data_IF_073921822939
#
_entry.id   IF_073921822939
#
_cell.length_a   1.000
_cell.length_b   1.000
_cell.length_c   1.000
_cell.angle_alpha   90.00
_cell.angle_beta   90.00
_cell.angle_gamma   90.00
#
_symmetry.space_group_name_H-M   'P 1'
#
loop_
_entity.id
_entity.type
_entity.pdbx_description
1 polymer ?
#
# COMPACT_ATOMS: atom_id res chain seq x y z
N UNK A 1 13.81 5.16 25.66
CA UNK A 1 12.57 5.75 24.88
C UNK A 1 11.43 5.82 25.88
N UNK A 2 11.18 6.34 26.87
CA UNK A 2 10.39 6.29 28.14
C UNK A 2 9.00 7.72 27.89
N UNK A 3 8.79 7.95 26.83
CA UNK A 3 7.31 8.88 26.40
C UNK A 3 6.72 7.77 25.60
N UNK A 4 5.35 8.19 26.81
CA UNK A 4 4.30 6.90 26.00
C UNK A 4 3.26 7.89 24.86
N UNK A 5 4.05 8.89 24.19
CA UNK A 5 3.09 10.41 24.03
C UNK A 5 2.32 9.79 22.36
N UNK A 6 1.54 9.70 21.93
CA UNK A 6 0.61 9.82 21.10
C UNK A 6 1.57 10.33 19.33
N UNK A 7 2.23 9.35 18.80
CA UNK A 7 3.19 10.03 17.59
C UNK A 7 1.96 10.48 16.30
N UNK A 8 1.99 11.35 15.63
CA UNK A 8 1.62 11.64 14.30
C UNK A 8 3.02 11.75 13.25
N UNK A 9 2.76 10.72 12.09
CA UNK A 9 3.95 10.31 11.18
C UNK A 9 3.10 11.51 9.91
N UNK A 10 4.27 12.20 10.03
CA UNK A 10 3.64 13.32 8.26
C UNK A 10 4.75 13.20 7.30
N UNK A 11 4.03 12.91 6.05
CA UNK A 11 5.15 12.84 5.00
C UNK A 11 4.63 12.13 3.90
N UNK A 12 5.02 12.62 2.44
CA UNK A 12 4.76 12.53 1.59
C UNK A 12 4.59 10.60 1.19
N UNK A 13 3.59 10.59 0.33
CA UNK A 13 3.49 9.04 0.00
C UNK A 13 4.56 8.54 -0.12
N UNK A 14 4.71 7.05 0.43
CA UNK A 14 6.08 6.59 -0.10
C UNK A 14 7.45 6.41 0.54
N UNK A 15 7.29 7.38 1.64
CA UNK A 15 8.31 7.87 2.12
C UNK A 15 8.75 7.08 3.65
N UNK A 16 7.92 5.65 3.60
CA UNK A 16 8.16 4.56 4.92
C UNK A 16 7.86 5.22 6.05
N UNK A 17 6.67 5.77 6.33
CA UNK A 17 5.58 5.88 7.62
C UNK A 17 5.41 4.89 8.08
N UNK A 18 4.42 4.04 7.40
CA UNK A 18 4.18 2.81 7.90
C UNK A 18 5.37 1.50 8.26
N UNK A 19 6.25 1.88 7.86
CA UNK A 19 7.61 0.86 7.97
C UNK A 19 8.20 1.13 8.65
N UNK A 20 8.41 2.48 9.03
CA UNK A 20 9.07 2.90 10.67
C UNK A 20 8.05 2.66 11.72
N UNK A 21 6.57 2.55 12.21
CA UNK A 21 6.00 1.85 12.79
C UNK A 21 6.56 0.52 13.29
N UNK A 22 6.43 -0.11 12.23
CA UNK A 22 6.43 -1.55 11.73
C UNK A 22 7.88 -1.78 12.82
N UNK A 23 8.89 -1.31 11.95
CA UNK A 23 10.46 -1.50 12.58
C UNK A 23 10.23 -0.66 14.44
N UNK A 24 9.65 -0.41 14.70
CA UNK A 24 9.54 0.14 16.09
C UNK A 24 8.70 -1.07 16.72
N UNK A 25 7.70 -1.44 16.46
CA UNK A 25 6.78 -2.90 16.79
C UNK A 25 7.70 -3.92 17.42
N UNK A 26 8.80 -4.36 16.26
CA UNK A 26 9.42 -5.24 16.26
C UNK A 26 10.53 -4.97 17.48
N UNK A 27 11.09 -3.67 17.32
CA UNK A 27 12.54 -3.32 18.23
C UNK A 27 11.37 -3.11 19.64
N UNK A 28 10.63 -2.82 20.22
CA UNK A 28 10.16 -3.27 21.08
C UNK A 28 9.43 -4.58 21.60
N UNK A 29 9.41 -5.38 20.81
CA UNK A 29 8.64 -7.02 20.91
C UNK A 29 7.09 -6.88 21.11
N UNK A 30 6.69 -5.77 20.45
CA UNK A 30 4.93 -5.64 20.50
C UNK A 30 4.72 -5.58 19.34
N UNK A 31 2.99 -6.56 19.22
CA UNK A 31 2.38 -6.68 17.91
C UNK A 31 2.14 -5.19 17.62
N UNK A 32 1.88 -5.21 16.59
CA UNK A 32 1.62 -3.87 15.71
C UNK A 32 0.26 -4.50 14.98
N UNK A 33 -1.07 -3.43 15.30
CA UNK A 33 -2.58 -3.50 14.95
C UNK A 33 -2.33 -2.47 14.45
N UNK A 34 -2.71 -2.83 12.86
CA UNK A 34 -3.00 -1.65 11.66
C UNK A 34 -4.28 -1.42 11.67
N UNK A 35 -4.74 -0.52 11.74
CA UNK A 35 -6.06 -0.09 11.18
C UNK A 35 -5.81 0.94 10.01
N UNK A 36 -6.31 1.00 8.73
CA UNK A 36 -6.18 1.72 7.38
C UNK A 36 -7.83 2.31 7.46
N UNK A 37 -7.42 3.51 7.81
CA UNK A 37 -9.29 4.90 7.47
C UNK A 37 -9.18 4.81 5.66
N UNK A 38 -10.23 4.83 5.65
CA UNK A 38 -10.83 5.44 4.60
C UNK A 38 -12.20 6.41 4.80
N UNK A 39 -12.56 7.13 3.63
CA UNK A 39 -13.88 8.28 4.05
C UNK A 39 -14.95 6.93 4.15
N UNK A 40 -15.19 6.18 4.26
CA UNK A 40 -16.21 5.16 4.94
C UNK A 40 -16.20 4.40 6.02
N UNK A 41 -14.68 4.85 7.02
CA UNK A 41 -14.23 4.47 8.16
C UNK A 41 -15.63 4.43 9.03
N UNK A 42 -15.85 3.90 10.03
CA UNK A 42 -17.06 3.74 11.28
C UNK A 42 -15.99 3.99 12.34
N UNK A 43 -16.97 4.11 13.36
CA UNK A 43 -16.28 4.20 14.90
C UNK A 43 -16.28 2.63 14.76
N UNK A 44 -17.33 1.94 14.59
CA UNK A 44 -16.91 0.13 14.99
C UNK A 44 -15.94 -0.28 14.50
N UNK A 45 -15.27 0.23 13.53
CA UNK A 45 -13.68 -0.40 12.80
C UNK A 45 -13.04 -0.21 13.73
N UNK A 46 -12.94 0.83 14.77
CA UNK A 46 -11.95 0.81 15.77
C UNK A 46 -12.30 0.35 17.00
N UNK A 47 -13.28 0.37 17.84
CA UNK A 47 -14.33 -0.18 18.79
C UNK A 47 -14.19 -1.28 18.43
N UNK A 48 -15.06 -2.18 17.62
CA UNK A 48 -15.95 -3.36 17.32
C UNK A 48 -17.62 -2.94 17.01
N UNK A 49 -18.02 -4.40 17.52
CA UNK A 49 -19.49 -4.40 17.74
C UNK A 49 -20.31 -5.63 17.86
N UNK A 50 -21.41 -5.68 17.41
CA UNK A 50 -21.99 -6.63 18.01
C UNK A 50 -22.47 -7.47 16.38
N UNK A 51 -21.72 -9.00 16.68
CA UNK A 51 -21.74 -9.69 15.64
C UNK A 51 -22.59 -10.95 15.88
N UNK A 52 -22.91 -11.74 14.56
CA UNK A 52 -24.14 -12.97 15.20
C UNK A 52 -23.25 -13.84 15.26
N UNK A 53 -23.45 -14.80 16.29
CA UNK A 53 -22.74 -15.82 17.41
C UNK A 53 -23.06 -16.94 16.37
N UNK A 54 -21.97 -17.66 15.97
CA UNK A 54 -21.77 -19.09 15.18
C UNK A 54 -22.02 -20.21 16.39
N UNK A 55 -22.46 -20.90 15.63
CA UNK A 55 -22.95 -22.69 16.73
C UNK A 55 -21.74 -23.03 16.97
N UNK A 56 -20.49 -23.04 16.78
CA UNK A 56 -19.05 -23.23 16.86
C UNK A 56 -18.04 -22.34 17.98
N UNK A 57 -18.71 -21.45 18.14
CA UNK A 57 -18.06 -20.56 19.61
C UNK A 57 -18.95 -20.59 20.76
N UNK A 58 -19.49 -21.16 20.77
CA UNK A 58 -20.17 -22.11 22.27
C UNK A 58 -19.12 -22.93 22.73
N UNK A 59 -17.93 -22.93 23.14
CA UNK A 59 -17.51 -23.53 24.75
C UNK A 59 -18.44 -24.42 25.49
N UNK A 60 -19.56 -25.10 24.81
CA UNK A 60 -20.42 -25.75 25.52
C UNK A 60 -19.02 -26.85 26.30
N UNK A 61 -19.28 -26.82 27.70
CA UNK A 61 -18.99 -27.94 28.43
C UNK A 61 -19.74 -29.52 28.07
N UNK A 62 -19.19 -30.62 27.62
CA UNK A 62 -20.14 -31.65 27.03
C UNK A 62 -20.30 -31.99 28.40
N UNK A 63 -21.81 -32.01 29.07
CA UNK A 63 -22.58 -32.13 29.76
C UNK A 63 -22.07 -33.97 29.06
N UNK A 64 -21.62 -35.28 30.32
CA UNK A 64 -21.92 -36.57 30.00
C UNK A 64 -23.10 -36.68 29.75
N UNK A 65 -23.90 -36.34 29.21
CA UNK A 65 -25.37 -36.69 28.64
C UNK A 65 -25.77 -36.69 26.94
N UNK A 66 -25.23 -35.83 26.32
CA UNK A 66 -24.64 -35.73 24.70
C UNK A 66 -25.94 -34.66 24.33
N UNK A 67 -26.98 -33.89 25.22
CA UNK A 67 -27.79 -33.05 24.99
C UNK A 67 -27.21 -31.89 25.49
N UNK A 68 -26.72 -31.06 24.10
CA UNK A 68 -26.36 -29.72 23.68
C UNK A 68 -27.30 -29.25 24.33
N UNK A 69 -27.38 -28.19 25.52
CA UNK A 69 -28.75 -27.31 25.59
C UNK A 69 -28.87 -26.28 25.03
N UNK A 70 -29.13 -25.85 23.89
CA UNK A 70 -29.09 -24.66 23.37
C UNK A 70 -29.88 -23.17 23.71
N UNK A 71 -30.48 -23.60 24.99
CA UNK A 71 -31.04 -21.88 25.49
C UNK A 71 -30.53 -21.34 26.15
N UNK A 72 -29.91 -20.43 25.64
CA UNK A 72 -29.10 -19.34 26.00
C UNK A 72 -28.26 -18.48 25.60
N UNK A 73 -27.81 -18.89 24.27
CA UNK A 73 -26.54 -18.01 23.88
C UNK A 73 -27.47 -17.04 22.94
N UNK A 74 -26.93 -15.67 23.41
CA UNK A 74 -27.08 -14.18 22.69
C UNK A 74 -26.63 -14.66 21.06
N UNK A 75 -28.51 -14.52 20.27
CA UNK A 75 -27.66 -14.37 18.74
C UNK A 75 -26.70 -13.63 18.36
N UNK A 76 -26.47 -12.66 18.67
CA UNK A 76 -25.22 -11.23 18.47
C UNK A 76 -24.27 -11.08 20.51
N UNK A 77 -22.95 -11.81 19.55
CA UNK A 77 -21.82 -11.23 20.83
C UNK A 77 -20.94 -9.99 20.38
N UNK A 78 -20.57 -9.53 21.39
CA UNK A 78 -19.76 -7.96 21.25
C UNK A 78 -18.76 -8.53 20.58
N UNK A 79 -17.44 -8.24 19.67
CA UNK A 79 -16.49 -8.32 19.18
C UNK A 79 -15.73 -6.99 19.37
N UNK A 80 -14.61 -6.82 20.21
CA UNK A 80 -13.46 -6.07 20.62
C UNK A 80 -13.20 -5.55 19.32
N UNK A 81 -12.97 -4.12 18.77
CA UNK A 81 -12.27 -4.06 17.42
C UNK A 81 -10.53 -3.64 18.33
N UNK A 82 -10.05 -3.12 16.84
CA UNK A 82 -8.41 -3.16 16.85
C UNK A 82 -7.87 -2.47 17.95
N UNK A 83 -8.60 -1.35 18.33
CA UNK A 83 -8.23 -0.15 19.37
C UNK A 83 -8.12 -0.79 20.56
N UNK A 84 -9.54 -1.56 21.12
CA UNK A 84 -10.12 -2.14 22.53
C UNK A 84 -8.99 -3.47 22.62
N UNK A 85 -8.16 -3.60 21.85
CA UNK A 85 -7.58 -5.08 21.84
C UNK A 85 -6.51 -4.32 21.76
N UNK A 86 -5.92 -3.60 21.46
CA UNK A 86 -4.65 -2.81 21.76
C UNK A 86 -4.33 -1.98 23.13
N UNK A 87 -5.21 -1.62 23.00
CA UNK A 87 -5.61 -1.06 24.79
C UNK A 87 -5.45 -1.72 25.78
N UNK A 88 -6.23 -2.87 26.14
CA UNK A 88 -5.65 -4.39 26.95
C UNK A 88 -5.11 -5.05 26.35
N UNK A 89 -4.36 -5.59 25.57
CA UNK A 89 -2.89 -6.17 24.91
C UNK A 89 -1.94 -5.59 25.25
N UNK A 90 -1.70 -4.26 25.42
CA UNK A 90 -0.67 -3.03 25.29
C UNK A 90 0.01 -2.96 24.01
N UNK A 91 -0.54 -3.57 23.08
CA UNK A 91 -0.01 -3.57 21.85
C UNK A 91 0.18 -2.27 21.27
N UNK A 92 0.85 -1.99 20.29
CA UNK A 92 1.10 -0.80 19.28
C UNK A 92 -0.27 -0.96 18.48
N UNK A 93 -1.05 0.44 18.39
CA UNK A 93 -2.21 0.85 17.40
C UNK A 93 -1.90 1.53 16.52
N UNK A 94 -1.75 1.56 15.28
CA UNK A 94 -1.08 2.14 13.84
C UNK A 94 -2.38 2.34 13.25
N UNK A 95 -2.89 3.68 13.35
CA UNK A 95 -3.78 4.45 12.33
C UNK A 95 -3.19 4.33 10.90
N UNK A 96 -3.64 4.22 10.08
CA UNK A 96 -2.97 4.51 8.85
C UNK A 96 -3.68 5.55 7.92
N UNK A 97 -3.03 6.24 7.51
CA UNK A 97 -4.25 7.41 6.80
C UNK A 97 -4.98 7.91 7.73
N UNK A 98 -4.56 8.64 8.36
CA UNK A 98 -5.74 9.31 9.53
C UNK A 98 -6.31 10.00 9.18
N UNK A 99 -5.91 11.00 8.21
CA UNK A 99 -6.49 12.25 7.79
C UNK A 99 -7.96 11.81 6.45
N UNK A 100 -8.19 10.39 6.03
CA UNK A 100 -9.49 10.16 5.63
C UNK A 100 -10.33 9.34 6.54
N UNK A 101 -10.33 9.02 7.44
CA UNK A 101 -11.37 9.23 8.24
C UNK A 101 -12.30 10.54 8.72
N UNK A 102 -13.50 10.93 9.34
CA UNK A 102 -14.29 11.11 9.43
C UNK A 102 -13.75 11.84 11.06
N UNK A 103 -14.48 13.56 11.02
CA UNK A 103 -13.80 14.21 12.74
C UNK A 103 -14.80 13.48 13.63
N UNK A 104 -16.01 13.05 13.43
CA UNK A 104 -16.64 12.79 13.94
C UNK A 104 -16.62 11.20 14.73
N UNK A 105 -15.79 10.34 13.88
CA UNK A 105 -15.12 8.99 14.28
C UNK A 105 -13.78 9.15 14.91
N UNK A 106 -12.71 9.88 14.51
CA UNK A 106 -12.00 10.60 15.65
C UNK A 106 -11.79 11.18 16.55
N UNK A 107 -13.09 11.85 17.09
CA UNK A 107 -13.25 12.36 18.18
C UNK A 107 -13.37 11.23 19.39
N UNK A 108 -13.59 9.83 18.61
CA UNK A 108 -13.88 9.04 19.69
C UNK A 108 -12.31 8.51 20.09
N UNK A 109 -11.39 8.89 19.53
CA UNK A 109 -9.96 8.79 19.78
C UNK A 109 -9.56 10.07 20.89
N UNK A 110 -9.95 10.93 21.13
CA UNK A 110 -9.79 12.21 22.35
C UNK A 110 -9.40 11.61 23.67
N UNK A 111 -10.08 10.61 23.76
CA UNK A 111 -10.22 10.34 25.14
C UNK A 111 -8.72 9.31 25.52
N UNK A 112 -8.40 8.61 24.24
CA UNK A 112 -7.58 7.74 24.19
C UNK A 112 -6.01 8.40 23.76
N UNK A 113 -6.25 9.34 23.39
CA UNK A 113 -4.83 10.57 23.29
C UNK A 113 -4.46 11.36 24.68
N UNK A 114 -5.46 11.53 25.56
CA UNK A 114 -5.28 12.23 26.74
C UNK A 114 -4.42 11.24 27.80
N UNK A 115 -4.00 11.97 28.69
CA UNK A 115 -2.62 11.50 29.59
C UNK A 115 -3.68 10.50 30.38
N UNK A 116 -4.68 10.27 30.63
CA UNK A 116 -5.61 9.30 31.04
C UNK A 116 -5.78 7.92 30.22
N UNK A 117 -5.71 8.35 29.10
CA UNK A 117 -5.53 7.16 28.31
C UNK A 117 -7.20 6.02 28.76
N UNK A 118 -8.20 6.43 28.55
CA UNK A 118 -9.15 6.09 28.84
C UNK A 118 -10.44 5.87 27.86
N UNK A 119 -11.23 5.34 27.56
CA UNK A 119 -12.15 5.00 26.74
C UNK A 119 -13.65 4.65 27.70
N UNK A 120 -14.64 5.06 27.41
CA UNK A 120 -15.69 4.68 27.62
C UNK A 120 -16.71 4.19 26.37
N UNK A 121 -17.68 2.61 26.51
CA UNK A 121 -18.10 1.71 25.41
C UNK A 121 -19.03 2.01 25.68
N UNK A 122 -20.34 3.11 25.69
CA UNK A 122 -21.24 2.70 25.86
C UNK A 122 -21.99 1.99 24.47
N UNK A 123 -21.56 1.77 23.48
CA UNK A 123 -22.10 1.43 22.13
C UNK A 123 -22.13 -0.61 22.22
N UNK A 124 -21.29 -0.79 23.77
CA UNK A 124 -21.62 -2.52 24.32
C UNK A 124 -23.17 -2.12 24.97
N UNK A 125 -23.36 -1.65 25.51
CA UNK A 125 -24.33 -1.74 26.45
C UNK A 125 -24.50 -2.25 27.43
N UNK A 126 -25.60 -2.47 28.43
CA UNK A 126 -25.78 -3.36 29.37
C UNK A 126 -25.89 -2.55 30.82
N UNK A 127 -26.25 -3.10 32.28
CA UNK A 127 -26.63 -1.76 32.83
C UNK A 127 -25.80 -0.80 33.70
N UNK A 128 -24.32 -1.08 33.04
CA UNK A 128 -22.93 -0.26 33.18
C UNK A 128 -22.43 -0.03 31.97
N UNK A 129 -22.06 1.42 32.02
CA UNK A 129 -21.07 1.83 30.71
C UNK A 129 -19.36 1.54 31.27
N UNK A 130 -18.97 0.50 30.50
CA UNK A 130 -17.63 0.01 30.83
C UNK A 130 -16.55 0.92 30.33
N UNK A 131 -15.85 1.47 31.07
CA UNK A 131 -14.69 2.15 31.10
C UNK A 131 -13.52 1.24 31.49
N UNK A 132 -12.59 1.28 29.88
CA UNK A 132 -11.19 0.99 29.64
C UNK A 132 -10.08 1.83 29.73
N UNK A 133 -9.20 1.79 30.51
CA UNK A 133 -7.77 2.10 30.76
C UNK A 133 -6.95 1.25 29.99
N UNK A 134 -5.76 1.86 29.19
CA UNK A 134 -5.14 1.06 28.44
C UNK A 134 -3.81 0.80 28.99
N UNK A 135 -3.70 -0.16 28.75
CA UNK A 135 -2.56 -1.06 29.50
C UNK A 135 -0.72 0.03 29.11
N UNK A 136 -0.37 -0.41 30.29
CA UNK A 136 0.41 0.54 30.32
C UNK A 136 1.70 0.59 29.33
N UNK A 137 1.49 -0.28 28.73
CA UNK A 137 2.67 -0.35 27.37
C UNK A 137 1.80 0.41 25.83
N UNK A 138 0.80 0.27 26.05
CA UNK A 138 -0.09 0.73 24.85
C UNK A 138 0.57 2.17 24.15
N UNK A 139 0.44 2.09 22.85
CA UNK A 139 1.03 2.68 21.88
C UNK A 139 0.33 3.35 20.67
N UNK A 140 -0.28 4.69 20.69
CA UNK A 140 -1.45 5.05 19.74
C UNK A 140 0.18 5.85 18.39
N UNK A 141 -0.33 5.34 17.22
CA UNK A 141 0.95 5.95 16.45
C UNK A 141 -0.51 5.88 15.16
N UNK A 142 0.01 7.13 14.39
CA UNK A 142 -0.70 7.47 13.32
C UNK A 142 -0.12 7.88 12.34
N UNK A 143 -0.24 7.87 10.65
CA UNK A 143 -0.14 8.65 9.75
C UNK A 143 -1.13 9.54 8.89
N UNK A 144 0.09 10.52 8.26
CA UNK A 144 -1.07 11.05 7.23
C UNK A 144 -0.21 11.87 6.14
N UNK A 145 -0.32 11.90 5.30
CA UNK A 145 0.04 12.77 4.06
C UNK A 145 -0.29 14.65 4.39
N UNK A 146 1.09 14.90 3.54
CA UNK A 146 1.24 16.78 4.35
C UNK A 146 0.04 16.56 3.07
N UNK A 147 -1.01 17.94 3.88
CA UNK A 147 -2.03 18.41 3.22
C UNK A 147 -1.72 19.31 1.75
N UNK A 148 -3.33 19.10 0.87
CA UNK A 148 -3.18 19.30 -0.16
C UNK A 148 -3.73 18.59 -1.64
N UNK A 149 -3.73 17.32 -1.27
CA UNK A 149 -4.30 16.08 -1.81
C UNK A 149 -5.49 16.11 -1.89
N UNK A 150 -6.35 15.71 -3.47
CA UNK A 150 -7.71 16.12 -3.32
C UNK A 150 -8.25 15.33 -2.59
N UNK A 151 -9.46 15.26 -1.57
CA UNK A 151 -10.34 14.60 -1.22
C UNK A 151 -9.69 14.45 0.68
N UNK A 152 -8.36 14.70 0.82
CA UNK A 152 -7.85 14.86 2.20
C UNK A 152 -8.81 16.04 3.27
N UNK A 153 -8.93 15.72 4.23
CA UNK A 153 -9.47 16.63 5.17
C UNK A 153 -8.08 17.28 6.16
N UNK A 154 -7.72 18.50 6.05
CA UNK A 154 -7.01 18.62 7.28
C UNK A 154 -7.45 18.15 9.02
N UNK A 155 -6.86 17.57 9.46
CA UNK A 155 -6.87 17.04 11.29
C UNK A 155 -7.53 18.77 11.83
N UNK A 156 -8.97 18.29 12.73
CA UNK A 156 -9.03 19.10 13.86
C UNK A 156 -7.83 19.81 14.74
N UNK A 157 -7.38 21.29 14.83
CA UNK A 157 -6.26 21.47 15.91
C UNK A 157 -6.10 20.90 16.62
N UNK A 158 -7.69 20.61 16.93
CA UNK A 158 -7.68 19.94 19.20
C UNK A 158 -7.26 18.42 18.73
N UNK A 159 -7.74 17.76 17.82
CA UNK A 159 -7.05 16.21 17.79
C UNK A 159 -5.17 16.55 17.53
N UNK A 160 -5.08 17.61 16.33
CA UNK A 160 -3.83 17.52 16.08
C UNK A 160 -3.14 17.95 17.21
N UNK A 161 -3.20 18.29 18.14
CA UNK A 161 -2.22 18.95 19.38
C UNK A 161 -2.07 18.16 20.09
N UNK A 162 -3.28 16.58 20.26
CA UNK A 162 -2.80 15.56 20.96
C UNK A 162 -1.80 14.90 20.87
N UNK A 163 -1.42 14.65 19.31
CA UNK A 163 -0.14 14.17 19.07
C UNK A 163 1.09 14.67 18.88
N UNK A 164 2.70 14.13 19.10
CA UNK A 164 3.71 14.35 18.84
C UNK A 164 3.77 14.35 17.56
N UNK A 165 3.68 15.46 16.79
CA UNK A 165 3.99 15.54 15.02
C UNK A 165 5.26 15.37 14.69
N UNK A 166 5.95 14.40 14.08
CA UNK A 166 7.19 13.91 13.29
C UNK A 166 7.21 14.15 11.79
N UNK A 167 7.87 14.94 11.48
CA UNK A 167 8.19 14.64 10.04
C UNK A 167 9.01 13.72 9.39
N UNK A 168 8.61 12.88 8.58
CA UNK A 168 9.06 12.27 8.07
C UNK A 168 9.33 12.91 6.12
N UNK A 169 10.83 12.92 6.23
CA UNK A 169 11.10 13.57 5.07
C UNK A 169 10.99 12.46 3.12
N UNK A 170 10.54 12.83 2.26
CA UNK A 170 11.08 12.26 1.29
C UNK A 170 12.31 11.50 1.19
N UNK A 171 12.55 10.05 0.60
CA UNK A 171 14.06 10.04 0.28
C UNK A 171 14.45 10.37 -0.82
N UNK A 172 15.55 11.68 -0.48
CA UNK A 172 16.32 12.45 -1.16
C UNK A 172 17.09 12.57 -1.83
N UNK A 173 18.08 10.90 -1.82
CA UNK A 173 19.56 10.90 -2.33
C UNK A 173 19.16 9.39 -3.18
N UNK A 174 20.36 9.53 -4.45
CA UNK A 174 20.07 8.08 -5.11
C UNK A 174 20.84 7.28 -4.19
N UNK A 175 21.89 7.62 -4.06
CA UNK A 175 22.46 6.23 -2.95
C UNK A 175 22.00 5.42 -1.95
N UNK A 176 21.03 6.58 -1.48
CA UNK A 176 19.39 5.69 -0.45
C UNK A 176 18.95 5.09 -1.15
N UNK A 177 18.42 5.69 -2.13
CA UNK A 177 17.38 4.26 -2.81
C UNK A 177 18.33 3.30 -3.85
N UNK A 178 19.20 3.55 -4.46
CA UNK A 178 20.36 2.18 -4.73
C UNK A 178 20.56 1.42 -3.47
N UNK A 179 20.68 2.04 -2.66
CA UNK A 179 20.48 1.15 -1.31
C UNK A 179 19.69 -0.08 -0.64
N UNK A 180 18.32 0.51 -1.22
CA UNK A 180 16.88 -0.08 -0.55
C UNK A 180 16.73 -1.16 -1.99
N UNK A 181 17.33 -0.85 -3.04
CA UNK A 181 17.10 -1.82 -4.48
C UNK A 181 18.41 -3.06 -4.34
N UNK A 182 19.33 -2.53 -4.04
CA UNK A 182 20.70 -3.68 -3.61
C UNK A 182 19.60 -4.61 -2.96
N UNK A 183 19.22 -4.49 -1.52
CA UNK A 183 18.61 -5.16 -0.82
C UNK A 183 17.76 -5.64 -1.37
N UNK A 184 16.96 -5.54 -2.02
CA UNK A 184 15.63 -6.35 -2.69
C UNK A 184 16.15 -7.56 -3.54
N UNK A 185 17.57 -7.09 -4.51
CA UNK A 185 17.93 -7.71 -5.40
C UNK A 185 19.49 -8.62 -5.25
N UNK A 186 19.15 -9.49 -4.36
CA UNK A 186 20.63 -10.36 -3.56
C UNK A 186 22.00 -10.71 -4.62
N UNK A 187 20.90 -10.91 -5.57
CA UNK A 187 21.71 -11.91 -6.67
C UNK A 187 22.96 -10.79 -7.01
N UNK A 188 24.04 -11.65 -7.52
CA UNK A 188 25.35 -10.61 -7.74
C UNK A 188 24.97 -10.16 -8.94
N UNK A 189 24.68 -11.14 -9.84
CA UNK A 189 24.25 -10.62 -11.89
C UNK A 189 23.72 -9.54 -11.55
N UNK A 190 22.84 -9.59 -10.75
CA UNK A 190 21.30 -8.49 -11.03
C UNK A 190 21.50 -7.11 -9.95
N UNK A 191 22.81 -6.85 -9.73
CA UNK A 191 23.08 -5.75 -8.59
C UNK A 191 23.00 -4.43 -9.62
N UNK A 192 23.83 -4.44 -10.74
CA UNK A 192 23.94 -3.67 -11.11
C UNK A 192 22.96 -2.74 -11.82
N UNK A 193 22.09 -3.60 -11.86
CA UNK A 193 20.42 -2.80 -12.41
C UNK A 193 19.69 -2.19 -11.13
N UNK A 194 20.43 -2.21 -9.92
CA UNK A 194 20.20 -1.21 -8.69
C UNK A 194 20.54 -0.08 -8.77
N UNK A 195 21.74 -0.09 -9.65
CA UNK A 195 22.71 1.41 -9.78
C UNK A 195 21.87 1.81 -10.99
N UNK A 196 21.49 1.25 -11.98
CA UNK A 196 19.81 1.55 -12.81
C UNK A 196 18.81 2.18 -12.42
N UNK A 197 18.10 1.61 -11.95
CA UNK A 197 17.02 1.80 -11.02
C UNK A 197 17.18 3.39 -10.28
N UNK A 198 18.52 3.62 -9.48
CA UNK A 198 18.80 4.70 -8.81
C UNK A 198 18.72 5.84 -9.52
N UNK A 199 19.47 5.44 -10.29
CA UNK A 199 19.80 6.89 -11.93
C UNK A 199 18.87 7.03 -12.58
N UNK A 200 17.98 5.87 -13.04
CA UNK A 200 16.90 6.08 -13.64
C UNK A 200 15.67 7.27 -12.74
N UNK A 201 15.45 6.88 -11.49
CA UNK A 201 14.53 7.47 -10.56
C UNK A 201 14.79 8.79 -10.30
N UNK A 202 16.32 8.92 -9.93
CA UNK A 202 17.28 10.66 -10.19
C UNK A 202 16.40 11.14 -11.49
N UNK A 203 16.93 11.03 -12.50
CA UNK A 203 16.60 11.23 -13.97
C UNK A 203 15.13 11.17 -14.40
N UNK A 204 14.38 10.84 -13.52
CA UNK A 204 12.49 11.20 -13.87
C UNK A 204 12.79 11.97 -12.80
N UNK A 205 12.95 12.15 -11.75
CA UNK A 205 13.32 13.15 -10.54
C UNK A 205 13.04 14.48 -11.22
N UNK A 206 13.86 14.80 -11.92
CA UNK A 206 14.88 16.18 -12.74
C UNK A 206 13.84 16.39 -13.40
N UNK A 207 13.09 15.60 -14.97
CA UNK A 207 12.24 15.55 -15.61
C UNK A 207 11.21 15.90 -15.28
N UNK A 208 10.25 15.47 -14.28
CA UNK A 208 8.78 15.38 -13.51
C UNK A 208 8.54 16.63 -13.05
N UNK A 209 9.51 17.59 -12.29
CA UNK A 209 9.76 18.66 -12.17
C UNK A 209 8.95 18.25 -10.49
N UNK A 210 7.83 19.36 -10.21
CA UNK A 210 6.95 19.24 -9.08
C UNK A 210 5.87 18.86 -9.30
N UNK A 211 4.67 18.13 -8.38
CA UNK A 211 3.37 17.91 -8.89
C UNK A 211 3.03 16.56 -9.44
N UNK A 212 1.98 16.57 -9.70
CA UNK A 212 1.22 15.16 -10.26
C UNK A 212 2.47 14.15 -10.84
N UNK A 213 2.66 14.86 -11.62
CA UNK A 213 4.04 14.27 -12.68
C UNK A 213 4.95 13.17 -11.51
N UNK A 214 5.42 14.10 -10.33
CA UNK A 214 6.53 13.90 -9.62
C UNK A 214 5.78 12.19 -9.07
N UNK A 215 4.77 12.24 -8.44
CA UNK A 215 3.94 11.03 -7.70
C UNK A 215 3.85 9.74 -8.44
N UNK A 216 4.12 9.77 -9.79
CA UNK A 216 4.21 8.98 -10.57
C UNK A 216 5.09 7.58 -10.17
N UNK A 217 6.31 8.13 -9.91
CA UNK A 217 7.06 7.28 -9.60
C UNK A 217 7.73 7.73 -8.25
N UNK A 218 7.20 6.29 -7.37
CA UNK A 218 7.51 6.39 -5.80
C UNK A 218 8.62 5.15 -5.49
N UNK A 219 8.95 5.48 -3.95
CA UNK A 219 9.63 4.51 -3.42
C UNK A 219 9.34 3.05 -3.80
N UNK A 220 8.12 2.76 -3.32
CA UNK A 220 8.01 1.76 -3.80
C UNK A 220 7.26 0.85 -5.21
N UNK A 221 7.00 1.47 -6.08
CA UNK A 221 7.18 1.56 -7.60
C UNK A 221 8.72 0.89 -7.31
N UNK A 222 9.69 1.61 -7.32
CA UNK A 222 11.15 1.35 -7.81
C UNK A 222 11.40 -0.01 -6.93
N UNK A 223 11.04 -0.60 -5.41
CA UNK A 223 11.02 -1.48 -5.22
C UNK A 223 10.33 -2.49 -5.39
N UNK A 224 8.87 -2.32 -6.23
CA UNK A 224 8.10 -3.32 -7.13
C UNK A 224 8.92 -3.95 -8.48
N UNK A 225 9.25 -2.44 -8.97
CA UNK A 225 10.21 -2.74 -10.13
C UNK A 225 11.63 -3.32 -10.65
N UNK A 226 12.19 -3.41 -9.17
CA UNK A 226 14.04 -4.26 -8.55
C UNK A 226 13.15 -5.78 -8.04
N UNK A 227 11.89 -6.05 -7.28
CA UNK A 227 11.48 -7.33 -7.32
C UNK A 227 11.04 -8.31 -8.75
N UNK A 228 10.56 -7.59 -9.62
CA UNK A 228 9.95 -7.60 -10.94
C UNK A 228 11.30 -7.71 -11.66
N UNK A 229 12.20 -7.21 -11.71
CA UNK A 229 13.89 -7.65 -12.19
C UNK A 229 14.30 -9.16 -11.63
N UNK A 230 14.66 -8.89 -10.30
CA UNK A 230 14.39 -10.45 -9.91
C UNK A 230 13.85 -11.20 -10.16
N UNK A 231 12.74 -11.18 -10.25
CA UNK A 231 11.47 -12.80 -10.43
C UNK A 231 11.42 -12.77 -12.10
N UNK A 232 11.65 -11.81 -12.58
CA UNK A 232 12.19 -12.49 -14.15
C UNK A 232 13.37 -12.92 -14.80
N UNK A 233 14.30 -12.99 -14.16
CA UNK A 233 15.77 -12.80 -14.54
C UNK A 233 15.82 -14.27 -13.76
N UNK A 234 15.34 -14.59 -12.75
CA UNK A 234 15.72 -16.06 -11.48
C UNK A 234 14.54 -16.95 -11.81
N UNK A 235 13.73 -16.91 -12.55
CA UNK A 235 12.50 -17.09 -12.40
C UNK A 235 11.94 -17.66 -11.03
N UNK A 236 12.67 -16.95 -10.17
CA UNK A 236 11.66 -17.19 -8.60
C UNK A 236 9.92 -16.46 -8.97
N UNK A 237 9.15 -17.13 -8.72
CA UNK A 237 7.66 -17.16 -8.97
C UNK A 237 6.67 -18.40 -10.11
N UNK A 238 8.36 -18.77 -10.87
CA UNK A 238 7.34 -20.03 -11.44
C UNK A 238 6.91 -21.12 -11.16
N UNK A 239 6.95 -21.04 -10.42
CA UNK A 239 6.77 -22.46 -9.50
C UNK A 239 4.97 -23.07 -9.92
N UNK A 240 4.35 -22.10 -9.77
CA UNK A 240 2.97 -21.98 -9.43
C UNK A 240 2.20 -22.12 -11.34
N UNK A 241 3.18 -21.98 -12.21
CA UNK A 241 2.17 -21.49 -13.22
C UNK A 241 3.10 -22.30 -14.57
N UNK A 242 4.03 -22.95 -14.20
CA UNK A 242 4.76 -24.03 -15.14
C UNK A 242 5.10 -23.74 -16.79
N UNK A 243 5.30 -22.25 -16.50
CA UNK A 243 6.06 -21.37 -17.38
C UNK A 243 7.79 -21.04 -16.81
N UNK A 244 8.88 -21.98 -16.88
CA UNK A 244 10.23 -21.57 -16.88
C UNK A 244 10.97 -20.94 -17.56
N UNK A 245 10.30 -19.48 -18.19
CA UNK A 245 10.72 -18.88 -19.10
C UNK A 245 11.74 -17.42 -18.24
N UNK A 246 12.39 -17.53 -18.80
CA UNK A 246 13.67 -16.61 -17.58
C UNK A 246 13.85 -15.57 -18.82
N UNK A 247 13.98 -14.07 -18.30
CA UNK A 247 14.46 -13.41 -18.94
C UNK A 247 15.25 -12.72 -18.73
N UNK A 248 16.00 -12.34 -20.06
CA UNK A 248 17.55 -11.40 -19.41
C UNK A 248 17.66 -10.35 -18.90
N UNK A 249 18.28 -9.57 -17.89
CA UNK A 249 18.11 -9.22 -16.98
C UNK A 249 18.09 -7.94 -17.64
N UNK A 250 18.55 -7.16 -18.59
CA UNK A 250 18.69 -6.56 -19.30
C UNK A 250 17.18 -5.89 -19.91
N UNK A 251 16.28 -7.12 -20.82
CA UNK A 251 14.93 -7.09 -21.07
C UNK A 251 14.06 -7.07 -20.24
N UNK A 252 13.94 -7.81 -18.42
CA UNK A 252 13.44 -7.68 -17.37
C UNK A 252 13.46 -6.29 -17.20
N UNK A 253 14.51 -5.47 -16.89
CA UNK A 253 14.75 -3.85 -16.38
C UNK A 253 13.87 -3.26 -17.15
N UNK A 254 13.85 -3.51 -18.57
CA UNK A 254 13.52 -2.53 -19.66
C UNK A 254 11.74 -3.19 -19.58
N UNK A 255 11.22 -4.40 -19.07
CA UNK A 255 9.68 -4.42 -18.84
C UNK A 255 9.13 -4.12 -17.73
N UNK A 256 10.15 -3.81 -16.81
CA UNK A 256 10.26 -3.76 -15.08
C UNK A 256 9.61 -2.28 -15.29
N UNK A 257 10.15 -1.05 -16.24
CA UNK A 257 9.71 0.24 -16.48
C UNK A 257 8.23 0.33 -17.24
N UNK A 258 8.22 -0.33 -17.95
CA UNK A 258 6.86 -0.41 -18.52
C UNK A 258 5.63 -0.79 -18.19
N UNK A 259 5.46 -1.63 -16.88
CA UNK A 259 5.06 -2.25 -15.85
C UNK A 259 4.67 -1.23 -14.79
N UNK A 260 5.53 -0.37 -14.12
CA UNK A 260 5.54 0.25 -13.17
C UNK A 260 5.37 1.60 -13.56
N UNK A 261 5.77 2.09 -14.54
CA UNK A 261 5.44 3.82 -14.74
C UNK A 261 4.63 4.03 -16.22
N UNK A 262 5.41 3.44 -17.51
CA UNK A 262 5.39 3.59 -18.59
C UNK A 262 4.20 3.52 -19.32
N UNK A 263 3.64 2.87 -19.09
CA UNK A 263 2.01 2.30 -19.33
C UNK A 263 1.07 2.67 -18.50
N UNK A 264 1.29 3.21 -17.15
CA UNK A 264 0.24 4.13 -16.37
C UNK A 264 0.58 5.43 -16.74
N UNK A 265 1.63 5.94 -17.52
CA UNK A 265 1.93 7.32 -16.85
C UNK A 265 0.68 7.78 -17.86
N UNK A 266 0.53 9.31 -17.10
CA UNK A 266 -1.15 9.81 -18.01
C UNK A 266 -2.28 9.06 -17.25
N UNK A 267 -2.52 8.09 -16.72
CA UNK A 267 -3.83 7.43 -16.70
C UNK A 267 -3.44 7.27 -15.05
N UNK A 268 -4.92 8.87 -14.50
CA UNK A 268 -5.44 8.87 -13.18
C UNK A 268 -4.83 9.82 -12.67
N UNK A 269 -3.26 10.31 -13.04
CA UNK A 269 -2.20 11.51 -12.51
C UNK A 269 -3.28 12.93 -12.79
N UNK A 270 -4.24 12.92 -13.45
CA UNK A 270 -4.74 14.24 -14.64
C UNK A 270 -3.47 15.02 -14.83
N UNK A 271 -2.49 14.40 -15.73
CA UNK A 271 -1.59 15.19 -16.44
C UNK A 271 -2.22 15.17 -17.68
N UNK A 272 -1.92 16.21 -17.87
CA UNK A 272 -1.40 16.62 -19.72
C UNK A 272 -1.50 16.02 -20.88
N UNK A 273 -2.46 14.94 -21.69
CA UNK A 273 -1.37 14.02 -22.56
C UNK A 273 -0.51 14.21 -23.37
N UNK A 274 -0.12 15.71 -23.42
CA UNK A 274 0.92 16.07 -24.06
C UNK A 274 2.46 15.91 -23.07
N UNK A 275 1.98 16.49 -22.03
CA UNK A 275 2.76 16.08 -20.94
C UNK A 275 2.97 14.77 -20.72
N UNK A 276 2.49 13.89 -20.38
CA UNK A 276 2.72 12.70 -20.14
C UNK A 276 3.54 11.74 -21.29
N UNK A 277 3.15 12.65 -22.58
CA UNK A 277 3.59 11.48 -24.09
C UNK A 277 5.29 12.47 -24.53
N UNK A 278 5.61 13.70 -23.61
CA UNK A 278 6.46 13.53 -23.36
C UNK A 278 7.34 13.27 -22.51
N UNK A 279 6.90 12.90 -21.21
CA UNK A 279 7.63 12.30 -19.99
C UNK A 279 7.69 10.89 -20.56
N UNK A 280 6.98 9.97 -21.16
CA UNK A 280 7.15 8.76 -21.74
C UNK A 280 8.59 8.26 -22.90
N UNK A 281 8.24 9.58 -23.71
CA UNK A 281 9.43 9.46 -24.55
C UNK A 281 10.76 10.13 -24.29
N UNK A 282 10.92 10.59 -23.17
CA UNK A 282 12.28 10.99 -22.21
C UNK A 282 12.27 9.71 -21.54
N UNK A 283 11.45 9.21 -21.02
CA UNK A 283 12.05 7.81 -20.55
C UNK A 283 12.84 7.07 -21.07
N UNK A 284 12.10 6.52 -22.44
CA UNK A 284 12.09 5.71 -23.16
C UNK A 284 13.61 6.03 -23.36
N UNK A 285 13.77 7.09 -24.03
CA UNK A 285 15.15 7.05 -24.56
C UNK A 285 16.78 7.06 -23.54
N UNK A 286 16.24 7.40 -22.25
CA UNK A 286 17.14 7.23 -21.16
C UNK A 286 17.10 5.47 -21.34
N UNK A 287 16.20 4.89 -21.32
CA UNK A 287 16.25 3.06 -20.83
C UNK A 287 17.38 2.97 -22.31
N UNK A 288 16.67 3.31 -23.21
CA UNK A 288 17.96 2.93 -24.50
C UNK A 288 19.38 3.67 -24.34
N UNK A 289 19.57 4.30 -24.03
CA UNK A 289 20.66 5.03 -23.70
C UNK A 289 21.53 4.05 -22.26
N UNK A 290 20.68 3.75 -21.42
CA UNK A 290 21.35 3.01 -20.71
C UNK A 290 21.31 1.59 -20.71
N UNK A 291 20.75 0.80 -21.96
CA UNK A 291 20.69 -0.65 -21.85
C UNK A 291 21.52 -0.84 -23.07
N UNK A 292 21.96 -2.19 -23.48
CA UNK A 292 22.26 -2.90 -24.37
C UNK A 292 21.52 -2.58 -26.07
N UNK A 293 22.39 -2.24 -26.75
CA UNK A 293 21.24 -1.81 -28.08
C UNK A 293 20.50 -3.10 -28.92
N UNK A 294 20.84 -4.16 -28.10
CA UNK A 294 19.96 -5.52 -28.35
C UNK A 294 18.61 -5.94 -27.97
N UNK A 295 18.81 -4.61 -26.75
CA UNK A 295 17.43 -4.77 -25.78
C UNK A 295 16.42 -3.69 -26.44
N UNK A 296 15.42 -4.56 -26.85
CA UNK A 296 14.15 -3.76 -27.50
C UNK A 296 13.29 -2.83 -26.02
N UNK A 297 13.25 -1.86 -26.42
CA UNK A 297 13.13 -1.03 -25.82
C UNK A 297 11.64 -0.34 -26.48
N UNK A 298 10.07 -1.65 -26.85
CA UNK A 298 8.87 -1.59 -27.39
C UNK A 298 7.91 -1.62 -26.33
N UNK A 299 6.81 -0.78 -26.16
CA UNK A 299 5.68 -0.41 -25.73
C UNK A 299 4.77 -2.17 -25.83
N UNK A 300 5.40 -3.08 -26.62
CA UNK A 300 4.30 -4.17 -26.93
C UNK A 300 5.08 -5.29 -26.33
N UNK A 301 5.10 -5.42 -24.43
CA UNK A 301 4.74 -6.79 -23.99
C UNK A 301 3.65 -7.44 -24.46
N UNK A 302 4.85 -8.64 -25.43
CA UNK A 302 3.68 -9.42 -26.03
C UNK A 302 3.29 -10.37 -24.48
N UNK A 303 1.67 -9.92 -24.24
CA UNK A 303 0.99 -10.60 -23.16
C UNK A 303 1.41 -12.11 -23.38
N UNK A 304 1.10 -12.64 -24.54
CA UNK A 304 1.60 -14.02 -25.14
C UNK A 304 2.49 -14.26 -24.18
N UNK A 305 4.02 -13.50 -23.67
CA UNK A 305 4.86 -14.16 -22.76
C UNK A 305 4.22 -14.61 -20.91
N UNK A 306 3.31 -14.02 -20.76
CA UNK A 306 2.51 -14.19 -19.16
C UNK A 306 1.64 -15.21 -19.50
N UNK A 307 1.37 -15.59 -20.78
CA UNK A 307 -0.05 -16.63 -20.92
C UNK A 307 0.94 -18.34 -21.26
N UNK A 308 2.05 -17.93 -21.40
CA UNK A 308 2.70 -19.21 -22.18
C UNK A 308 2.47 -19.58 -23.55
N UNK A 309 2.14 -18.73 -24.39
CA UNK A 309 1.64 -18.90 -25.42
C UNK A 309 2.56 -18.72 -26.60
N UNK A 310 2.75 -19.77 -27.20
CA UNK A 310 4.42 -19.73 -28.21
C UNK A 310 4.29 -18.23 -29.31
N UNK A 311 5.43 -17.45 -29.39
CA UNK A 311 5.41 -15.99 -30.59
C UNK A 311 4.76 -16.56 -31.85
N UNK A 312 3.37 -15.74 -32.10
CA UNK A 312 2.57 -15.00 -33.04
C UNK A 312 3.59 -15.51 -34.19
N UNK A 313 3.66 -16.08 -35.20
CA UNK A 313 4.55 -15.88 -36.31
C UNK A 313 4.31 -14.43 -37.45
N UNK A 314 5.62 -13.87 -37.64
CA UNK A 314 5.52 -12.16 -37.91
C UNK A 314 4.75 -12.64 -39.57
N UNK A 315 3.35 -11.61 -39.55
CA UNK A 315 2.42 -11.84 -40.46
C UNK A 315 3.04 -9.92 -41.29
N UNK A 316 3.75 -10.23 -42.04
CA UNK A 316 4.13 -8.92 -42.74
C UNK A 316 2.62 -8.66 -43.47
N UNK A 317 1.80 -7.97 -43.13
CA UNK A 317 0.57 -7.38 -43.26
C UNK A 317 1.03 -5.94 -44.15
N UNK A 318 1.34 -5.90 -45.27
CA UNK A 318 1.02 -4.33 -46.15
C UNK A 318 -0.06 -4.03 -45.60
N UNK A 319 -0.35 -2.36 -45.65
CA UNK A 319 -1.81 -1.98 -45.96
C UNK A 319 -2.19 -1.94 -47.29
N UNK A 320 -3.40 -2.78 -47.37
CA UNK A 320 -4.18 -2.67 -48.50
C UNK A 320 -5.71 -1.61 -47.92
N UNK A 321 -5.46 -0.59 -48.90
CA UNK A 321 -6.83 -0.40 -48.44
C UNK A 321 -8.14 -1.03 -49.09
N UNK A 322 -9.17 -1.05 -48.31
CA UNK A 322 -10.42 -1.60 -48.34
C UNK A 322 -11.63 -0.75 -48.19
N UNK A 323 -12.11 -0.17 -49.29
CA UNK A 323 -13.47 -0.23 -49.29
C UNK A 323 -14.64 -0.12 -48.30
N UNK A 324 -14.84 0.68 -47.95
CA UNK A 324 -16.14 1.53 -47.63
C UNK A 324 -17.35 0.84 -48.28
N UNK A 325 -18.05 0.18 -47.92
CA UNK A 325 -19.67 -0.49 -48.44
C UNK A 325 -20.50 -0.19 -47.38
N UNK A 326 -21.75 0.63 -47.63
CA UNK A 326 -22.48 1.15 -47.61
C UNK A 326 -23.64 0.34 -46.76
N UNK A 327 -23.88 0.73 -45.77
CA UNK A 327 -25.22 -0.04 -44.90
C UNK A 327 -26.58 0.25 -45.13
N UNK A 328 -27.52 -0.66 -45.97
CA UNK A 328 -28.87 -0.26 -46.42
C UNK A 328 -29.84 0.07 -44.98
N UNK A 329 -30.28 1.16 -44.87
CA UNK A 329 -31.32 1.41 -43.93
C UNK A 329 -32.58 0.89 -44.55
N UNK A 330 -33.16 0.38 -44.06
CA UNK A 330 -34.50 -0.56 -43.85
C UNK A 330 -35.83 0.37 -42.87
N UNK A 331 -36.74 0.66 -43.25
CA UNK A 331 -37.76 1.10 -42.88
C UNK A 331 -38.28 0.38 -41.31
#
# INVERSE_FOLDING_TARGET
>A
MNHKEPALLVGETGCGKTSVCQLLALLRGQKLRILNCHQHTETGDFLGGFRPTRPTDVDGEEGADGVVDKKGAAPFAWEDGPLIKAMRDGDILLVDELSLAEDSVLERLNSVLEPGRTLTLPEKGGSEVEELVAHPNFLLLATMNPGGDFGKKELSPALRNRFCEIWVGATGDASEMEQICVRRIPEPELKPYAGHLARFWEFYREIAGRGAARAALLTRDLVAWAQFVRAAATGAGSAASGCNRRLAPAEAFAHGAYLTLLDGLGLGLGLPEETARGLAEQCKKFLRDELPPEVSVSSRLNFRFFLGLAPAPAVFTSPSPLLCSRVPTKR
#
